data_IF_930264624727
#
_entry.id   IF_930264624727
#
_cell.length_a   1.000
_cell.length_b   1.000
_cell.length_c   1.000
_cell.angle_alpha   90.00
_cell.angle_beta   90.00
_cell.angle_gamma   90.00
#
_symmetry.space_group_name_H-M   'P 1'
#
loop_
_entity.id
_entity.type
_entity.pdbx_description
1 polymer ?
#
# COMPACT_ATOMS: atom_id res chain seq x y z
N UNK A 1 -10.84 37.68 -29.70
CA UNK A 1 -12.44 36.77 -29.63
C UNK A 1 -11.55 35.51 -29.69
N UNK A 2 -11.31 34.76 -28.50
CA UNK A 2 -11.63 33.36 -28.49
C UNK A 2 -12.77 32.87 -28.73
N UNK A 3 -13.39 32.04 -29.72
CA UNK A 3 -14.35 31.17 -29.80
C UNK A 3 -14.35 30.16 -29.71
N UNK A 4 -14.49 29.45 -28.78
CA UNK A 4 -14.58 27.48 -28.56
C UNK A 4 -15.69 27.40 -29.82
N UNK A 5 -15.11 26.08 -30.22
CA UNK A 5 -15.84 25.32 -31.60
C UNK A 5 -16.44 24.43 -30.65
N UNK A 6 -18.18 24.50 -30.87
CA UNK A 6 -18.73 23.12 -30.72
C UNK A 6 -18.00 21.90 -30.55
N UNK A 7 -18.07 21.07 -29.71
CA UNK A 7 -17.59 19.66 -29.77
C UNK A 7 -18.56 18.76 -30.20
N UNK A 8 -18.17 17.23 -31.33
CA UNK A 8 -19.52 16.32 -30.93
C UNK A 8 -19.42 16.33 -29.34
N UNK A 9 -20.38 14.93 -29.58
CA UNK A 9 -20.63 14.25 -28.47
C UNK A 9 -19.34 13.93 -28.32
N UNK A 10 -19.41 13.78 -26.87
CA UNK A 10 -18.20 12.95 -25.94
C UNK A 10 -18.36 11.28 -25.81
N UNK A 11 -17.68 10.41 -26.72
CA UNK A 11 -17.65 9.21 -26.24
C UNK A 11 -17.60 8.74 -24.70
N UNK A 12 -18.44 7.66 -24.81
CA UNK A 12 -18.32 6.85 -23.20
C UNK A 12 -17.23 7.07 -22.75
N UNK A 13 -16.66 6.74 -21.76
CA UNK A 13 -15.06 6.84 -21.35
C UNK A 13 -14.55 7.70 -21.82
N UNK A 14 -14.01 8.75 -22.16
CA UNK A 14 -13.62 9.58 -22.04
C UNK A 14 -12.78 10.94 -21.31
N UNK A 15 -11.98 10.86 -21.09
CA UNK A 15 -11.12 11.01 -19.88
C UNK A 15 -9.97 12.46 -19.45
N UNK A 16 -10.29 13.33 -20.74
CA UNK A 16 -9.67 14.46 -21.09
C UNK A 16 -8.57 14.62 -21.96
N UNK A 17 -7.91 13.41 -23.06
CA UNK A 17 -7.13 13.32 -23.02
C UNK A 17 -7.69 14.05 -24.89
N UNK A 18 -6.70 14.68 -25.28
CA UNK A 18 -6.36 15.66 -26.24
C UNK A 18 -4.71 15.84 -26.72
N UNK A 19 -4.78 15.46 -28.16
CA UNK A 19 -3.32 15.05 -29.00
C UNK A 19 -3.69 14.30 -29.89
N UNK A 20 -2.28 13.56 -29.85
CA UNK A 20 -2.34 12.14 -30.89
C UNK A 20 -1.53 10.60 -30.08
N UNK A 21 -2.20 10.20 -29.87
CA UNK A 21 -1.86 8.82 -28.93
C UNK A 21 -1.76 7.60 -29.68
N UNK A 22 -1.10 6.65 -29.32
CA UNK A 22 -1.50 5.15 -29.23
C UNK A 22 -1.72 4.62 -27.69
N UNK A 23 -2.22 3.26 -27.80
CA UNK A 23 -2.79 2.93 -26.45
C UNK A 23 -2.51 1.60 -26.72
N UNK A 24 -1.37 0.54 -26.07
CA UNK A 24 -1.32 -0.38 -26.05
C UNK A 24 -1.49 -1.35 -24.87
N UNK A 25 -1.91 -2.35 -24.24
CA UNK A 25 -2.16 -3.25 -23.07
C UNK A 25 -1.23 -4.49 -23.56
N UNK A 26 -0.53 -5.20 -22.62
CA UNK A 26 0.15 -6.26 -22.65
C UNK A 26 0.32 -6.97 -21.45
N UNK A 27 0.10 -8.48 -21.46
CA UNK A 27 0.81 -8.95 -20.21
C UNK A 27 2.01 -9.29 -20.04
N UNK A 28 2.71 -9.22 -18.86
CA UNK A 28 4.22 -10.15 -19.25
C UNK A 28 4.23 -11.62 -19.10
N UNK A 29 2.95 -12.00 -18.50
CA UNK A 29 3.03 -13.94 -18.66
C UNK A 29 1.47 -13.57 -18.86
N UNK A 30 1.34 -14.82 -19.65
CA UNK A 30 -0.58 -15.58 -19.91
C UNK A 30 -0.67 -16.77 -19.38
N UNK A 31 0.26 -17.50 -18.87
CA UNK A 31 0.14 -18.69 -18.49
C UNK A 31 0.70 -18.74 -16.85
N UNK A 32 0.21 -18.87 -15.69
CA UNK A 32 0.76 -18.83 -14.46
C UNK A 32 -0.05 -20.22 -14.15
N UNK A 33 0.35 -19.89 -12.28
CA UNK A 33 0.08 -20.93 -11.34
C UNK A 33 -1.09 -19.84 -10.69
N UNK A 34 -1.85 -20.39 -9.68
CA UNK A 34 -2.70 -19.43 -8.58
C UNK A 34 -1.93 -19.66 -7.81
N UNK A 35 -1.81 -18.24 -7.18
CA UNK A 35 -0.92 -17.14 -6.10
C UNK A 35 0.26 -16.40 -7.12
N UNK A 36 0.48 -16.88 -8.11
CA UNK A 36 1.41 -16.41 -8.73
C UNK A 36 1.28 -15.14 -9.77
N UNK A 37 1.83 -14.05 -9.23
CA UNK A 37 1.39 -12.46 -9.52
C UNK A 37 2.22 -12.67 -10.89
N UNK A 38 1.06 -12.28 -12.14
CA UNK A 38 1.61 -11.58 -13.08
C UNK A 38 1.50 -9.99 -13.44
N UNK A 39 2.08 -9.14 -14.38
CA UNK A 39 1.75 -7.62 -14.51
C UNK A 39 0.75 -7.70 -16.21
N UNK A 40 0.02 -6.53 -15.72
CA UNK A 40 -0.67 -6.26 -16.98
C UNK A 40 -0.40 -4.24 -17.12
N UNK A 41 0.30 -4.43 -18.58
CA UNK A 41 1.14 -3.30 -18.59
C UNK A 41 -0.12 -2.02 -19.60
N UNK A 42 -0.63 -1.05 -19.23
CA UNK A 42 -1.19 -0.54 -19.97
C UNK A 42 -0.28 1.12 -20.15
N UNK A 43 -0.43 1.01 -21.45
CA UNK A 43 0.86 2.05 -21.69
C UNK A 43 0.33 3.36 -23.02
N UNK A 44 0.10 4.48 -22.89
CA UNK A 44 -0.28 5.45 -23.46
C UNK A 44 0.99 6.11 -24.06
N UNK A 45 1.23 6.23 -25.53
CA UNK A 45 2.57 6.95 -26.36
C UNK A 45 1.95 8.11 -27.24
N UNK A 46 2.58 8.98 -27.02
CA UNK A 46 1.99 10.21 -28.00
C UNK A 46 2.52 11.84 -27.67
N UNK A 47 1.62 12.43 -28.12
CA UNK A 47 1.95 14.16 -28.17
C UNK A 47 0.79 14.91 -27.80
N UNK A 48 0.38 15.51 -26.82
CA UNK A 48 -0.40 16.07 -26.35
C UNK A 48 -0.64 15.93 -24.67
N UNK A 49 -1.53 15.95 -23.93
CA UNK A 49 -1.96 16.53 -22.72
C UNK A 49 -1.70 15.63 -21.49
N UNK A 50 -0.22 14.75 -22.00
CA UNK A 50 -0.43 13.37 -21.26
C UNK A 50 -0.69 13.40 -19.26
N UNK A 51 0.12 14.75 -19.32
CA UNK A 51 -0.13 14.80 -17.90
C UNK A 51 -1.29 14.73 -16.90
N UNK A 52 -2.20 15.33 -17.66
CA UNK A 52 -3.83 15.41 -17.51
C UNK A 52 -4.53 13.96 -17.73
N UNK A 53 -4.43 13.02 -18.81
CA UNK A 53 -5.19 12.36 -19.19
C UNK A 53 -4.99 11.25 -18.38
N UNK A 54 -5.98 10.70 -17.92
CA UNK A 54 -6.38 9.46 -17.21
C UNK A 54 -6.38 8.26 -18.17
N UNK A 55 -5.97 7.41 -17.71
CA UNK A 55 -5.83 5.59 -17.89
C UNK A 55 -6.92 5.00 -17.57
N UNK A 56 -7.87 4.19 -18.62
CA UNK A 56 -9.03 3.36 -18.44
C UNK A 56 -8.21 2.35 -17.26
N UNK A 57 -9.35 2.14 -16.38
CA UNK A 57 -9.33 0.64 -15.40
C UNK A 57 -9.51 -0.64 -15.93
N UNK A 58 -8.74 -1.37 -16.45
CA UNK A 58 -9.40 -2.59 -16.33
C UNK A 58 -10.16 -3.55 -15.71
N UNK A 59 -11.19 -4.36 -16.26
CA UNK A 59 -11.82 -4.68 -15.77
C UNK A 59 -11.57 -6.39 -15.64
N UNK A 60 -11.43 -6.92 -14.66
CA UNK A 60 -11.32 -8.50 -14.52
C UNK A 60 -12.11 -9.54 -14.00
N UNK A 61 -12.22 -10.54 -14.40
CA UNK A 61 -13.04 -11.24 -13.50
C UNK A 61 -12.61 -11.73 -11.69
N UNK A 62 -13.85 -11.91 -11.12
CA UNK A 62 -13.28 -11.97 -9.49
C UNK A 62 -12.52 -12.97 -9.12
N UNK A 63 -12.27 -13.46 -10.26
CA UNK A 63 -10.75 -15.31 -9.88
C UNK A 63 -9.79 -14.54 -10.01
N UNK A 64 -9.72 -12.98 -10.68
CA UNK A 64 -7.94 -12.69 -10.71
C UNK A 64 -8.44 -10.86 -9.68
N UNK A 65 -7.58 -11.16 -8.86
CA UNK A 65 -7.04 -9.94 -8.00
C UNK A 65 -7.02 -8.83 -9.04
N UNK A 66 -7.17 -7.56 -8.74
CA UNK A 66 -6.76 -6.53 -9.13
C UNK A 66 -5.82 -6.02 -8.46
N UNK A 67 -5.16 -5.43 -8.13
CA UNK A 67 -4.32 -4.41 -7.22
C UNK A 67 -3.53 -3.15 -7.62
N UNK A 68 -3.99 -2.34 -7.23
CA UNK A 68 -3.81 -1.20 -7.08
C UNK A 68 -2.93 -0.36 -8.28
N UNK A 69 -2.27 0.45 -9.17
CA UNK A 69 -1.61 0.23 -10.75
C UNK A 69 0.15 0.83 -9.67
N UNK A 70 1.16 0.68 -10.52
CA UNK A 70 2.30 1.23 -10.58
C UNK A 70 2.21 2.70 -11.64
N UNK A 71 2.42 3.69 -11.56
CA UNK A 71 2.04 4.95 -12.43
C UNK A 71 3.35 4.86 -12.51
N UNK A 72 3.79 4.63 -13.85
CA UNK A 72 5.01 5.43 -15.09
C UNK A 72 5.22 6.69 -15.99
N UNK A 73 5.56 7.93 -15.67
CA UNK A 73 5.65 8.89 -16.23
C UNK A 73 6.74 9.07 -17.41
N UNK A 74 6.99 8.99 -18.76
CA UNK A 74 8.06 9.55 -18.70
C UNK A 74 7.39 10.82 -20.23
N UNK A 75 7.51 11.75 -19.50
CA UNK A 75 6.78 13.14 -20.47
C UNK A 75 8.10 14.05 -20.50
N UNK A 76 8.37 14.10 -21.88
CA UNK A 76 9.05 15.55 -22.11
C UNK A 76 8.37 16.82 -22.34
N UNK A 77 8.66 17.88 -22.16
CA UNK A 77 8.26 18.71 -22.24
C UNK A 77 9.23 20.00 -22.76
N UNK A 78 8.33 20.18 -23.82
CA UNK A 78 9.09 21.44 -24.84
C UNK A 78 8.64 22.50 -25.18
N UNK A 79 8.86 23.85 -25.05
CA UNK A 79 8.20 25.25 -24.80
C UNK A 79 7.57 25.16 -26.71
N UNK A 80 9.08 24.35 -27.69
CA UNK A 80 8.47 24.92 -28.91
C UNK A 80 7.52 23.41 -29.64
N UNK A 81 7.63 22.26 -28.97
CA UNK A 81 7.26 20.82 -29.63
C UNK A 81 5.96 20.45 -28.90
N UNK A 82 6.32 21.09 -27.47
CA UNK A 82 4.42 20.81 -26.71
C UNK A 82 4.95 19.99 -25.78
N UNK A 83 4.21 18.63 -25.55
CA UNK A 83 4.67 17.91 -24.16
C UNK A 83 4.59 16.73 -25.34
N UNK A 84 5.51 15.38 -25.21
CA UNK A 84 5.51 14.24 -25.92
C UNK A 84 6.29 13.50 -24.38
N UNK A 85 5.67 12.05 -24.91
CA UNK A 85 5.89 10.84 -24.25
C UNK A 85 5.28 9.50 -24.30
N UNK A 86 5.62 9.19 -23.06
CA UNK A 86 4.53 8.10 -22.52
C UNK A 86 3.84 7.93 -21.04
N UNK A 87 2.93 7.67 -20.93
CA UNK A 87 2.28 7.32 -19.64
C UNK A 87 1.78 5.51 -19.56
N UNK A 88 2.65 5.23 -18.22
CA UNK A 88 2.21 3.53 -17.97
C UNK A 88 1.60 3.40 -16.76
N UNK A 89 0.21 2.89 -16.55
CA UNK A 89 -0.10 1.73 -15.41
C UNK A 89 0.39 0.45 -15.15
N UNK A 90 0.97 0.13 -14.74
CA UNK A 90 1.08 -1.43 -14.47
C UNK A 90 0.22 -1.99 -13.28
N UNK A 91 -0.44 -2.58 -13.61
CA UNK A 91 -0.95 -3.78 -12.76
C UNK A 91 -0.41 -4.62 -12.14
N UNK A 92 -0.78 -5.44 -11.11
CA UNK A 92 -0.33 -6.36 -10.45
C UNK A 92 -1.92 -6.94 -10.79
N UNK A 93 -1.48 -8.46 -10.70
CA UNK A 93 -2.63 -9.65 -11.04
C UNK A 93 -2.67 -10.88 -10.42
N UNK A 94 -3.00 -11.35 -9.63
CA UNK A 94 -2.83 -12.44 -8.72
C UNK A 94 -4.43 -13.46 -9.06
N UNK A 95 -3.86 -14.36 -9.67
CA UNK A 95 -5.35 -15.52 -9.86
C UNK A 95 -5.55 -16.04 -8.73
N UNK A 96 -6.43 -16.84 -8.49
CA UNK A 96 -6.99 -17.36 -7.19
C UNK A 96 -7.30 -19.01 -7.12
N UNK A 97 -8.02 -19.02 -8.23
CA UNK A 97 -8.42 -20.05 -9.26
C UNK A 97 -7.85 -20.82 -10.01
N UNK A 98 -7.97 -22.32 -10.36
CA UNK A 98 -7.33 -22.83 -11.36
C UNK A 98 -8.47 -22.37 -13.00
N UNK A 99 -8.01 -22.55 -13.95
CA UNK A 99 -8.84 -21.48 -15.58
C UNK A 99 -8.49 -20.72 -15.85
N UNK A 100 -9.42 -20.62 -17.41
CA UNK A 100 -8.94 -19.69 -17.77
C UNK A 100 -9.48 -18.48 -18.41
N UNK A 101 -8.88 -17.24 -17.80
CA UNK A 101 -9.30 -16.19 -17.35
C UNK A 101 -9.30 -14.73 -18.45
N UNK A 102 -10.17 -14.17 -19.14
CA UNK A 102 -10.27 -13.23 -20.07
C UNK A 102 -10.56 -11.66 -19.69
N UNK A 103 -9.65 -10.98 -19.78
CA UNK A 103 -9.83 -9.67 -19.28
C UNK A 103 -10.05 -8.91 -20.60
N UNK A 104 -11.33 -7.85 -20.05
CA UNK A 104 -12.05 -7.86 -21.64
C UNK A 104 -11.19 -6.42 -22.27
N UNK A 105 -11.47 -6.26 -23.76
CA UNK A 105 -10.74 -5.26 -24.32
C UNK A 105 -10.93 -3.91 -23.66
N UNK A 106 -10.19 -3.06 -23.11
CA UNK A 106 -9.84 -2.07 -22.99
C UNK A 106 -9.92 -0.69 -23.88
N UNK A 107 -11.25 0.11 -24.10
CA UNK A 107 -11.26 1.24 -24.79
C UNK A 107 -10.57 2.86 -23.86
N UNK A 108 -9.08 3.24 -25.01
CA UNK A 108 -9.01 4.57 -24.61
C UNK A 108 -9.92 5.50 -25.73
N UNK A 109 -10.16 6.41 -25.56
CA UNK A 109 -10.62 7.23 -26.49
C UNK A 109 -9.63 8.80 -25.76
N UNK A 110 -9.70 9.22 -26.90
CA UNK A 110 -8.97 10.69 -27.38
C UNK A 110 -9.56 12.03 -28.35
N UNK A 111 -9.64 13.21 -28.37
CA UNK A 111 -9.64 14.19 -29.03
C UNK A 111 -8.72 14.23 -29.98
N UNK A 112 -8.36 14.17 -31.19
CA UNK A 112 -7.71 13.96 -32.25
C UNK A 112 -7.45 15.62 -32.61
N UNK A 113 -6.67 16.60 -32.07
CA UNK A 113 -6.25 17.76 -32.96
C UNK A 113 -6.14 18.20 -34.14
N UNK A 114 -5.80 17.33 -34.89
CA UNK A 114 -5.41 17.21 -36.47
C UNK A 114 -6.84 17.00 -37.10
N UNK A 115 -7.81 15.65 -36.77
CA UNK A 115 -8.83 15.90 -37.62
C UNK A 115 -9.79 15.96 -36.93
N UNK A 116 -10.08 16.93 -35.20
CA UNK A 116 -10.55 17.68 -34.80
C UNK A 116 -11.95 16.72 -34.23
N UNK A 117 -11.51 15.55 -34.77
CA UNK A 117 -12.75 14.66 -34.35
C UNK A 117 -12.44 13.49 -32.68
N UNK A 118 -13.22 13.02 -32.35
CA UNK A 118 -12.97 11.67 -31.25
C UNK A 118 -12.36 10.81 -31.80
N UNK A 119 -11.47 10.17 -31.13
CA UNK A 119 -11.02 8.41 -31.79
C UNK A 119 -10.85 7.80 -30.67
N UNK A 120 -11.36 6.31 -31.08
CA UNK A 120 -11.18 5.47 -30.04
C UNK A 120 -10.30 4.39 -30.54
N UNK A 121 -9.38 4.26 -29.56
CA UNK A 121 -8.72 2.74 -29.69
C UNK A 121 -8.96 1.57 -28.78
N UNK A 122 -9.04 0.51 -29.14
CA UNK A 122 -9.75 -0.53 -28.37
C UNK A 122 -8.23 -1.61 -28.13
N UNK A 123 -8.03 -2.44 -27.22
CA UNK A 123 -6.91 -3.15 -26.91
C UNK A 123 -7.33 -4.60 -27.43
N UNK A 124 -6.67 -5.51 -27.63
CA UNK A 124 -7.11 -7.08 -28.05
C UNK A 124 -7.35 -7.51 -26.95
N UNK A 125 -8.32 -8.48 -26.49
CA UNK A 125 -8.63 -9.34 -25.43
C UNK A 125 -7.62 -9.83 -24.94
N UNK A 126 -7.03 -10.00 -23.40
CA UNK A 126 -5.72 -10.92 -23.02
C UNK A 126 -6.36 -11.76 -21.83
N UNK A 127 -6.09 -13.39 -22.78
CA UNK A 127 -6.50 -14.18 -22.55
C UNK A 127 -5.26 -14.95 -21.10
N UNK A 128 -5.91 -15.15 -19.90
CA UNK A 128 -4.88 -15.69 -18.97
C UNK A 128 -5.05 -17.18 -18.78
N UNK A 129 -4.24 -18.35 -18.82
CA UNK A 129 -4.21 -19.41 -18.40
C UNK A 129 -3.75 -19.81 -16.88
N UNK A 130 -4.44 -20.61 -16.34
CA UNK A 130 -4.22 -21.03 -14.55
C UNK A 130 -3.79 -22.36 -14.22
N UNK A 131 -2.87 -22.64 -14.76
CA UNK A 131 -2.49 -24.30 -15.21
C UNK A 131 -2.71 -25.26 -13.72
N UNK A 132 -2.56 -24.44 -12.74
CA UNK A 132 -2.31 -25.05 -11.41
C UNK A 132 -2.95 -24.63 -10.15
N UNK A 133 -3.96 -25.01 -9.48
CA UNK A 133 -4.32 -23.94 -8.25
C UNK A 133 -5.94 -25.09 -7.52
N UNK A 134 -6.30 -24.49 -6.60
CA UNK A 134 -7.50 -24.93 -6.44
C UNK A 134 -8.84 -25.02 -7.33
N UNK A 135 -9.85 -25.35 -7.61
CA UNK A 135 -10.84 -25.17 -7.93
C UNK A 135 -11.86 -24.03 -8.01
N UNK A 136 -12.47 -23.58 -8.98
CA UNK A 136 -13.36 -22.70 -8.51
C UNK A 136 -14.63 -22.99 -7.78
N UNK A 137 -14.93 -22.66 -6.65
CA UNK A 137 -15.73 -23.67 -6.07
C UNK A 137 -17.04 -23.17 -6.83
N UNK A 138 -17.86 -24.46 -7.77
CA UNK A 138 -18.75 -24.33 -8.39
C UNK A 138 -20.12 -24.62 -7.49
N UNK A 139 -20.64 -23.89 -6.74
CA UNK A 139 -22.03 -23.59 -6.75
C UNK A 139 -22.25 -23.29 -7.83
N UNK A 140 -22.58 -24.60 -8.60
CA UNK A 140 -23.60 -24.72 -9.95
C UNK A 140 -25.27 -25.19 -9.06
N UNK A 141 -26.29 -24.27 -8.83
CA UNK A 141 -26.77 -24.44 -9.04
C UNK A 141 -27.82 -23.17 -8.81
N UNK A 142 -28.14 -22.49 -9.96
CA UNK A 142 -28.95 -21.22 -10.25
C UNK A 142 -30.10 -22.04 -10.48
N UNK A 143 -30.50 -22.52 -9.18
CA UNK A 143 -31.92 -22.57 -9.31
C UNK A 143 -33.05 -22.91 -7.81
N UNK A 144 -32.08 -21.63 -7.24
CA UNK A 144 -32.71 -21.76 -5.59
C UNK A 144 -32.43 -20.31 -5.69
N UNK A 145 -33.93 -20.08 -5.14
CA UNK A 145 -34.25 -17.96 -5.24
C UNK A 145 -33.30 -17.56 -3.94
N UNK A 146 -32.80 -16.63 -4.38
CA UNK A 146 -31.76 -15.82 -3.20
C UNK A 146 -32.29 -16.37 -2.16
N UNK A 147 -31.97 -17.22 -1.86
CA UNK A 147 -31.63 -18.03 -0.39
C UNK A 147 -30.55 -16.88 0.34
N UNK A 148 -30.63 -15.95 0.69
CA UNK A 148 -29.42 -15.13 1.47
C UNK A 148 -29.41 -16.47 2.25
N UNK A 149 -28.44 -17.19 1.91
CA UNK A 149 -27.46 -17.93 3.29
C UNK A 149 -26.93 -16.74 3.94
N UNK A 150 -27.90 -16.23 5.23
CA UNK A 150 -27.75 -15.94 6.07
C UNK A 150 -26.76 -17.25 6.32
N UNK A 151 -25.52 -17.64 6.40
CA UNK A 151 -24.51 -17.85 6.99
C UNK A 151 -24.78 -17.52 8.75
N UNK A 152 -25.29 -18.09 8.83
CA UNK A 152 -25.30 -18.18 10.99
C UNK A 152 -23.80 -18.72 10.78
N UNK A 153 -23.10 -17.94 9.92
CA UNK A 153 -21.85 -18.02 10.96
C UNK A 153 -22.16 -17.36 12.25
N UNK A 154 -22.97 -18.10 13.26
CA UNK A 154 -22.77 -17.96 14.49
C UNK A 154 -21.73 -16.92 14.85
N UNK A 155 -21.56 -15.63 14.59
CA UNK A 155 -20.86 -14.74 15.08
C UNK A 155 -20.32 -15.25 16.11
N UNK A 156 -19.91 -16.23 16.95
CA UNK A 156 -18.86 -16.27 18.15
C UNK A 156 -19.18 -15.17 18.39
N UNK A 157 -19.99 -14.84 19.48
CA UNK A 157 -20.41 -13.71 20.64
C UNK A 157 -18.50 -13.32 20.83
N UNK A 158 -18.27 -12.11 20.41
CA UNK A 158 -16.72 -12.05 20.64
C UNK A 158 -16.58 -12.20 22.06
N UNK A 159 -15.72 -12.72 22.66
CA UNK A 159 -15.41 -13.26 24.05
C UNK A 159 -15.59 -12.29 24.47
N UNK A 160 -16.87 -11.99 25.61
CA UNK A 160 -17.39 -11.15 26.26
C UNK A 160 -16.24 -11.35 27.85
N UNK A 161 -15.83 -12.14 28.06
CA UNK A 161 -14.49 -12.18 28.30
C UNK A 161 -13.17 -12.04 27.57
N UNK A 162 -13.35 -10.44 27.05
CA UNK A 162 -11.89 -9.84 27.11
C UNK A 162 -11.46 -10.09 28.61
N UNK A 163 -10.65 -10.73 29.68
CA UNK A 163 -10.48 -10.33 30.54
C UNK A 163 -9.42 -8.89 30.07
N UNK A 164 -10.14 -7.84 30.36
CA UNK A 164 -9.08 -6.32 30.11
C UNK A 164 -7.87 -6.94 30.67
N UNK A 165 -7.07 -7.36 30.15
CA UNK A 165 -5.82 -7.10 30.76
C UNK A 165 -5.73 -7.23 32.22
N UNK A 166 -5.55 -7.78 33.19
CA UNK A 166 -6.15 -7.99 34.22
C UNK A 166 -4.23 -8.96 34.49
N UNK A 167 -3.52 -8.24 33.35
CA UNK A 167 -2.20 -7.79 34.14
C UNK A 167 -2.16 -7.33 35.57
N UNK A 168 -1.67 -8.34 36.33
CA UNK A 168 -1.23 -7.15 37.41
C UNK A 168 0.17 -6.43 37.28
N UNK A 169 -0.12 -5.22 36.95
CA UNK A 169 0.45 -4.26 36.50
C UNK A 169 1.67 -4.53 37.54
N UNK A 170 2.92 -4.49 37.08
CA UNK A 170 3.94 -4.91 38.09
C UNK A 170 3.85 -3.84 39.44
N UNK A 171 3.31 -2.83 39.25
CA UNK A 171 2.68 -1.62 40.30
C UNK A 171 2.32 -2.61 41.27
N UNK A 172 1.74 -3.64 41.40
CA UNK A 172 0.88 -4.20 42.86
C UNK A 172 1.53 -5.08 43.42
N UNK A 173 2.77 -5.21 43.26
CA UNK A 173 4.04 -6.16 43.53
C UNK A 173 4.57 -5.45 44.29
N UNK A 174 4.45 -5.15 45.86
CA UNK A 174 5.28 -4.49 47.08
C UNK A 174 6.47 -4.32 46.70
N UNK A 175 7.47 -5.48 45.93
CA UNK A 175 8.65 -5.75 45.58
C UNK A 175 8.71 -4.62 44.36
N UNK A 176 8.24 -4.25 43.63
CA UNK A 176 8.16 -3.13 42.74
C UNK A 176 8.84 -1.62 43.69
N UNK A 177 7.88 -1.11 44.85
CA UNK A 177 7.92 0.06 45.26
C UNK A 177 9.45 -0.07 46.15
N UNK A 178 9.62 -1.31 46.38
CA UNK A 178 11.40 -1.67 47.03
C UNK A 178 12.21 -1.38 46.09
N UNK A 179 12.37 -1.73 45.20
CA UNK A 179 13.39 -1.67 44.01
C UNK A 179 13.38 -0.26 43.34
N UNK A 180 12.31 0.76 43.51
CA UNK A 180 12.45 2.51 42.92
C UNK A 180 12.65 2.91 44.14
N UNK A 181 12.42 2.63 45.60
CA UNK A 181 12.92 3.11 46.34
C UNK A 181 14.29 3.00 46.75
N UNK A 182 14.74 1.85 46.32
CA UNK A 182 16.21 1.63 46.78
C UNK A 182 17.39 2.81 46.48
N UNK A 183 17.26 3.46 45.38
CA UNK A 183 18.31 4.34 45.26
C UNK A 183 18.21 5.72 46.52
N UNK A 184 16.97 5.73 46.75
CA UNK A 184 16.49 6.96 47.47
C UNK A 184 17.19 6.39 48.39
N UNK A 185 17.34 5.56 49.37
CA UNK A 185 18.26 5.43 50.69
C UNK A 185 19.21 5.08 50.54
N UNK A 186 20.02 4.16 48.83
CA UNK A 186 21.43 4.13 48.86
C UNK A 186 22.30 5.62 49.07
N UNK A 187 21.66 6.48 48.31
CA UNK A 187 22.42 7.56 48.28
C UNK A 187 22.61 8.06 49.45
N UNK A 188 21.98 8.54 50.46
CA UNK A 188 22.07 8.95 51.60
C UNK A 188 23.36 8.17 52.34
N UNK A 189 23.06 6.71 52.51
CA UNK A 189 24.06 5.83 53.38
C UNK A 189 25.39 6.06 52.47
N UNK A 190 25.91 6.20 51.45
CA UNK A 190 26.84 6.55 50.35
C UNK A 190 26.85 7.36 50.49
N UNK A 191 26.65 8.53 50.86
CA UNK A 191 27.12 10.07 51.52
C UNK A 191 27.49 10.07 52.58
N UNK A 192 27.36 9.66 53.89
CA UNK A 192 27.52 9.41 55.04
C UNK A 192 28.33 8.64 55.44
N UNK A 193 28.80 7.22 54.20
CA UNK A 193 29.81 6.75 54.30
C UNK A 193 31.25 7.55 53.80
N UNK A 194 30.87 8.05 52.76
CA UNK A 194 32.37 9.23 52.65
C UNK A 194 32.35 10.25 53.33
N UNK A 195 31.59 11.14 53.72
CA UNK A 195 31.93 12.02 55.05
C UNK A 195 32.48 11.53 56.38
N UNK A 196 31.81 10.07 56.44
CA UNK A 196 32.86 9.28 58.01
C UNK A 196 34.30 9.27 57.76
N UNK A 197 34.48 8.58 56.27
CA UNK A 197 35.62 8.19 55.92
C UNK A 197 36.76 9.95 55.26
N UNK A 198 36.11 10.82 55.02
CA UNK A 198 36.65 12.32 55.28
C UNK A 198 37.20 12.71 56.41
N UNK A 199 36.48 12.40 57.53
CA UNK A 199 36.36 12.73 58.95
C UNK A 199 38.18 12.18 59.27
N UNK A 200 37.63 10.62 58.63
CA UNK A 200 38.41 9.80 59.60
C UNK A 200 40.16 10.26 58.36
N UNK A 201 40.45 10.44 57.07
CA UNK A 201 41.44 10.68 56.58
C UNK A 201 42.26 12.34 57.58
N UNK A 202 41.25 12.89 57.65
CA UNK A 202 41.40 14.38 58.19
C UNK A 202 41.98 14.18 59.41
N UNK A 203 41.95 13.44 60.47
CA UNK A 203 42.40 13.28 61.92
C UNK A 203 43.80 12.15 61.59
N UNK A 204 43.69 11.47 61.05
CA UNK A 204 45.19 10.73 60.43
C UNK A 204 46.04 11.78 59.91
N UNK A 205 45.73 12.81 58.98
CA UNK A 205 46.48 13.87 58.55
C UNK A 205 47.23 14.73 59.50
N UNK A 206 45.99 15.23 61.17
CA UNK A 206 46.59 16.13 61.79
C UNK A 206 47.67 15.79 62.64
N UNK A 207 47.33 14.18 62.94
CA UNK A 207 48.45 13.14 63.81
C UNK A 207 50.12 13.16 63.52
N UNK A 208 49.71 13.00 61.78
CA UNK A 208 51.23 13.14 61.31
C UNK A 208 51.95 14.34 61.44
N UNK A 209 50.83 15.51 61.28
CA UNK A 209 51.66 16.84 61.57
C UNK A 209 52.13 17.42 63.08
N UNK A 210 51.37 16.55 64.00
CA UNK A 210 51.57 16.61 65.49
C UNK A 210 52.96 15.88 65.62
N UNK A 211 53.58 15.15 65.22
CA UNK A 211 54.59 14.25 65.43
C UNK A 211 55.31 14.32 64.81
N UNK A 212 55.62 15.62 64.00
CA UNK A 212 56.98 15.97 63.22
C UNK A 212 57.15 16.98 63.80
N UNK A 213 56.52 17.90 64.76
CA UNK A 213 57.37 19.11 65.48
C UNK A 213 57.50 19.00 67.06
N UNK A 214 57.83 17.57 67.45
CA UNK A 214 58.53 17.75 68.64
C UNK A 214 60.07 17.25 68.12
#
# INVERSE_FOLDING_TARGET
>A
LFRSLPLDSQPAGYTGAVGTYQFNVQANKTSVKANEPLELILTVQGKGNLDLLTLPKPVAPTALELYDPEKINRVNKSISAGMEGSKAEKYVIVPQYKGTYTIEPITFSYFDTASKTYKTITSQPITIEVTDGPELPTNASMNDKAQVVSSKAEMQPLNKNIEWFNGNFVTHNKSFYAWWLAPLVLLPIVFMAKNVSDKKAGDVSGNKLKANNK
#
